data_IF_029635524928
#
_entry.id   IF_029635524928
#
_cell.length_a   1.000
_cell.length_b   1.000
_cell.length_c   1.000
_cell.angle_alpha   90.00
_cell.angle_beta   90.00
_cell.angle_gamma   90.00
#
_symmetry.space_group_name_H-M   'P 1'
#
loop_
_entity.id
_entity.type
_entity.pdbx_description
1 polymer ?
#
# COMPACT_ATOMS: atom_id res chain seq x y z
N UNK A 1 1.55 23.60 14.15
CA UNK A 1 2.04 24.56 13.24
C UNK A 1 0.89 24.57 12.02
N UNK A 2 0.77 25.80 11.43
CA UNK A 2 -0.61 25.76 10.35
C UNK A 2 0.38 25.24 8.90
N UNK A 3 -0.12 24.23 8.17
CA UNK A 3 0.20 23.16 7.15
C UNK A 3 -0.65 23.80 6.10
N UNK A 4 0.14 24.57 5.00
CA UNK A 4 -0.97 24.95 3.54
C UNK A 4 -1.58 23.62 2.99
N UNK A 5 -2.64 23.24 2.60
CA UNK A 5 -2.83 22.24 1.72
C UNK A 5 -3.50 22.58 0.62
N UNK A 6 -2.73 22.05 -0.17
CA UNK A 6 -3.09 22.68 -1.63
C UNK A 6 -4.07 21.96 -2.17
N UNK A 7 -5.31 22.61 -3.51
CA UNK A 7 -6.47 22.11 -3.36
C UNK A 7 -6.64 20.76 -4.01
N UNK A 8 -5.19 20.49 -4.98
CA UNK A 8 -5.07 19.62 -5.57
C UNK A 8 -4.85 17.93 -4.50
N UNK A 9 -3.54 18.74 -3.80
CA UNK A 9 -3.58 17.46 -2.66
C UNK A 9 -4.97 17.04 -1.96
N UNK A 10 -5.62 17.58 -1.53
CA UNK A 10 -7.39 17.70 -0.83
C UNK A 10 -7.92 16.66 -2.19
N UNK A 11 -8.35 16.65 -3.54
CA UNK A 11 -8.79 15.88 -4.35
C UNK A 11 -8.31 15.22 -4.38
N UNK A 12 -6.71 14.61 -4.63
CA UNK A 12 -6.60 13.55 -4.80
C UNK A 12 -6.32 12.21 -3.69
N UNK A 13 -6.32 13.27 -2.22
CA UNK A 13 -6.58 12.46 -1.34
C UNK A 13 -8.54 12.00 -0.73
N UNK A 14 -9.39 12.98 -1.51
CA UNK A 14 -10.93 12.60 -1.88
C UNK A 14 -10.87 11.24 -2.42
N UNK A 15 -10.08 11.36 -3.74
CA UNK A 15 -10.07 10.48 -4.97
C UNK A 15 -9.42 9.50 -3.90
N UNK A 16 -8.58 8.97 -3.44
CA UNK A 16 -8.13 7.59 -2.83
C UNK A 16 -8.81 7.74 -1.90
N UNK A 17 -9.44 8.15 -0.71
CA UNK A 17 -10.48 7.98 0.16
C UNK A 17 -11.76 7.16 -0.60
N UNK A 18 -12.42 7.61 -1.58
CA UNK A 18 -13.38 7.28 -2.45
C UNK A 18 -12.86 5.77 -3.20
N UNK A 19 -12.17 5.68 -3.50
CA UNK A 19 -11.49 4.54 -4.14
C UNK A 19 -11.43 3.28 -2.95
N UNK A 20 -10.61 3.74 -1.82
CA UNK A 20 -10.75 2.90 -1.04
C UNK A 20 -11.91 2.78 -0.15
N UNK A 21 -13.14 3.16 -0.59
CA UNK A 21 -14.58 2.81 -0.33
C UNK A 21 -15.23 1.89 -1.11
N UNK A 22 -14.27 2.03 -2.52
CA UNK A 22 -15.31 1.29 -3.61
C UNK A 22 -14.68 0.07 -3.39
N UNK A 23 -13.24 -0.52 -2.79
CA UNK A 23 -12.59 -1.48 -2.62
C UNK A 23 -13.37 -2.40 -1.90
N UNK A 24 -13.87 -1.67 -0.84
CA UNK A 24 -15.37 -2.22 0.05
C UNK A 24 -16.52 -2.77 0.17
N UNK A 25 -16.42 -2.52 -1.23
CA UNK A 25 -17.94 -2.44 -1.67
C UNK A 25 -18.16 -3.77 -1.85
N UNK A 26 -19.56 -3.68 -1.46
CA UNK A 26 -20.13 -5.17 -1.92
C UNK A 26 -20.72 -5.83 -3.23
N UNK A 27 -20.96 -6.97 -3.87
CA UNK A 27 -20.78 -7.29 -4.85
C UNK A 27 -22.20 -6.67 -5.63
N UNK A 28 -22.92 -6.11 -5.01
CA UNK A 28 -24.43 -5.58 -4.70
C UNK A 28 -24.31 -4.10 -5.21
N UNK A 29 -23.00 -3.58 -4.40
CA UNK A 29 -22.48 -1.99 -5.33
C UNK A 29 -22.28 -1.89 -5.76
N UNK A 30 -22.36 -1.03 -6.61
CA UNK A 30 -22.15 -0.20 -7.79
C UNK A 30 -21.33 1.47 -7.64
N UNK A 31 -20.01 1.21 -7.38
CA UNK A 31 -19.20 2.07 -7.09
C UNK A 31 -19.08 3.13 -8.22
N UNK A 32 -19.26 3.19 -9.82
CA UNK A 32 -19.30 3.85 -10.78
C UNK A 32 -20.62 5.04 -10.79
N UNK A 33 -21.98 4.47 -10.48
CA UNK A 33 -22.97 5.02 -9.85
C UNK A 33 -22.76 5.98 -8.28
N UNK A 34 -21.59 6.91 -8.66
CA UNK A 34 -21.12 7.73 -7.68
C UNK A 34 -22.56 8.40 -6.68
N UNK A 35 -23.77 8.80 -6.92
CA UNK A 35 -25.09 9.17 -6.30
C UNK A 35 -25.38 8.40 -5.81
N UNK A 36 -25.61 6.96 -6.07
CA UNK A 36 -26.37 6.23 -5.65
C UNK A 36 -25.13 5.45 -4.31
N UNK A 37 -23.68 5.20 -4.95
CA UNK A 37 -22.75 4.66 -4.20
C UNK A 37 -22.53 5.97 -2.68
N UNK A 38 -22.62 6.68 -2.96
CA UNK A 38 -21.79 7.75 -1.63
C UNK A 38 -23.24 7.50 -0.59
N UNK A 39 -24.47 7.25 -0.69
CA UNK A 39 -25.45 6.73 0.11
C UNK A 39 -25.19 5.20 0.34
N UNK A 40 -24.29 4.73 0.09
CA UNK A 40 -24.85 3.41 0.52
C UNK A 40 -23.98 3.25 1.86
N UNK A 41 -24.28 2.50 2.68
CA UNK A 41 -23.68 1.57 3.72
C UNK A 41 -22.69 0.03 3.17
N UNK A 42 -21.50 0.37 3.56
CA UNK A 42 -20.14 -0.07 3.60
C UNK A 42 -20.09 -1.43 4.68
N UNK A 43 -19.04 -2.28 4.94
CA UNK A 43 -18.67 -2.94 6.29
C UNK A 43 -17.00 -2.34 6.17
N UNK A 44 -16.27 -1.52 6.91
CA UNK A 44 -15.00 -1.19 7.35
C UNK A 44 -14.04 -1.88 8.34
N UNK A 45 -14.97 -2.96 8.83
CA UNK A 45 -13.91 -3.75 9.22
C UNK A 45 -14.53 -5.18 9.38
N UNK A 46 -14.72 -6.29 9.09
CA UNK A 46 -15.12 -7.52 8.43
C UNK A 46 -15.19 -8.16 9.95
N UNK A 47 -14.00 -7.78 10.86
CA UNK A 47 -13.88 -8.65 11.90
C UNK A 47 -14.80 -8.11 13.17
N UNK A 48 -14.49 -7.11 13.08
CA UNK A 48 -15.97 -6.01 14.57
C UNK A 48 -17.81 -6.36 13.58
N UNK A 49 -17.73 -6.29 12.30
CA UNK A 49 -18.91 -5.97 12.01
C UNK A 49 -19.25 -4.13 11.80
N UNK A 50 -18.22 -3.64 11.63
CA UNK A 50 -18.42 -1.88 11.94
C UNK A 50 -18.52 -1.43 10.63
N UNK A 51 -19.73 -0.41 10.50
CA UNK A 51 -20.06 0.08 8.68
C UNK A 51 -20.21 1.53 9.44
N UNK A 52 -20.34 1.96 7.75
CA UNK A 52 -20.06 3.06 7.55
C UNK A 52 -21.31 3.56 6.51
N UNK A 53 -21.76 4.39 6.48
CA UNK A 53 -22.10 5.25 5.01
C UNK A 53 -20.96 6.18 4.64
N UNK A 54 -20.88 5.67 2.81
CA UNK A 54 -19.94 5.65 1.76
C UNK A 54 -18.98 7.31 2.23
N UNK A 55 -20.47 8.17 1.99
CA UNK A 55 -20.37 9.87 2.11
C UNK A 55 -19.45 10.15 3.44
N UNK A 56 -19.55 9.45 4.47
CA UNK A 56 -19.15 9.78 5.87
C UNK A 56 -17.36 9.38 6.06
N UNK A 57 -17.53 8.01 5.58
CA UNK A 57 -16.33 7.38 5.67
C UNK A 57 -15.21 8.35 4.71
N UNK A 58 -16.09 8.62 3.12
CA UNK A 58 -14.88 9.32 2.29
C UNK A 58 -14.36 11.03 2.52
N UNK A 59 -15.41 11.42 3.52
CA UNK A 59 -15.14 12.94 4.17
C UNK A 59 -14.17 12.62 5.56
N UNK A 60 -13.73 11.46 6.23
CA UNK A 60 -13.50 11.18 7.22
C UNK A 60 -12.28 10.35 6.78
N UNK A 61 -12.04 9.76 6.04
CA UNK A 61 -10.90 9.35 5.42
C UNK A 61 -9.39 10.45 4.62
N UNK A 62 -10.29 10.76 4.27
CA UNK A 62 -10.02 12.47 3.59
C UNK A 62 -9.45 13.25 4.19
N UNK A 63 -10.04 13.67 5.57
CA UNK A 63 -9.04 14.49 6.95
C UNK A 63 -8.09 13.50 7.21
N UNK A 64 -7.89 12.02 6.95
CA UNK A 64 -7.21 11.41 7.96
C UNK A 64 -5.84 11.31 7.28
N UNK A 65 -6.13 11.23 5.97
CA UNK A 65 -5.03 11.00 4.63
C UNK A 65 -4.40 12.15 4.66
N UNK A 66 -4.51 13.47 4.38
CA UNK A 66 -4.42 14.94 4.70
C UNK A 66 -3.41 15.42 6.11
N UNK A 67 -4.26 15.37 7.33
CA UNK A 67 -3.88 14.72 9.17
C UNK A 67 -2.29 14.32 8.64
N UNK A 68 -2.28 12.88 8.10
CA UNK A 68 -1.39 12.21 7.83
C UNK A 68 -0.09 13.03 6.79
N UNK A 69 -0.31 13.51 5.73
CA UNK A 69 0.54 14.23 4.95
C UNK A 69 1.05 15.27 5.55
N UNK A 70 0.52 16.17 6.35
CA UNK A 70 0.75 17.69 6.95
C UNK A 70 1.47 16.76 8.22
N UNK A 71 1.60 15.68 9.01
CA UNK A 71 2.06 15.65 10.12
C UNK A 71 3.66 15.00 9.20
N UNK A 72 3.49 14.21 8.21
CA UNK A 72 5.20 13.54 7.19
C UNK A 72 6.01 14.64 7.20
N UNK A 73 5.36 15.90 6.56
CA UNK A 73 6.04 16.84 6.16
C UNK A 73 6.65 18.06 7.36
N UNK A 74 5.87 17.50 8.21
CA UNK A 74 6.11 19.16 9.58
C UNK A 74 7.28 18.25 10.38
N UNK A 75 7.15 17.08 10.33
CA UNK A 75 8.42 15.56 10.91
C UNK A 75 9.39 15.60 10.28
N UNK A 76 9.58 15.71 9.18
CA UNK A 76 10.57 15.88 8.27
C UNK A 76 11.20 17.09 8.48
N UNK A 77 10.62 18.25 8.40
CA UNK A 77 11.03 19.44 8.36
C UNK A 77 11.58 19.29 9.60
N UNK A 78 11.16 19.31 10.94
CA UNK A 78 11.78 19.79 12.02
C UNK A 78 12.83 18.91 12.23
N UNK A 79 13.19 17.10 12.18
CA UNK A 79 13.95 16.68 11.98
C UNK A 79 15.14 17.12 11.14
N UNK A 80 15.13 18.22 10.01
CA UNK A 80 16.06 19.01 9.19
C UNK A 80 16.37 17.72 8.09
N UNK A 81 15.36 16.88 7.33
CA UNK A 81 14.89 15.96 6.44
C UNK A 81 15.34 17.13 5.20
N UNK A 82 16.25 16.26 4.15
CA UNK A 82 16.26 16.83 2.87
C UNK A 82 16.22 15.88 1.83
N UNK A 83 15.25 16.24 0.87
CA UNK A 83 14.96 15.14 -0.19
C UNK A 83 16.60 14.70 -0.82
N UNK A 84 17.04 14.06 -1.28
CA UNK A 84 18.29 14.16 -1.81
C UNK A 84 18.05 14.29 -3.59
N UNK A 85 18.98 15.02 -4.79
CA UNK A 85 18.23 14.82 -6.06
C UNK A 85 18.43 13.82 -6.65
N UNK A 86 18.55 12.46 -6.32
CA UNK A 86 18.04 11.54 -6.80
C UNK A 86 16.60 10.82 -6.48
N UNK A 87 16.22 11.70 -5.05
CA UNK A 87 14.82 11.40 -4.60
C UNK A 87 13.89 12.19 -5.44
N UNK A 88 14.42 13.59 -5.45
CA UNK A 88 13.22 14.50 -5.95
C UNK A 88 12.66 13.77 -7.53
N UNK A 89 14.10 13.38 -8.35
CA UNK A 89 13.78 12.59 -9.66
C UNK A 89 12.92 11.38 -9.58
N UNK A 90 13.11 10.88 -8.77
CA UNK A 90 12.31 9.67 -8.16
C UNK A 90 10.81 9.87 -8.27
N UNK A 91 10.63 11.07 -7.36
CA UNK A 91 9.71 11.72 -7.21
C UNK A 91 8.39 11.89 -8.91
N UNK A 92 9.35 12.41 -9.26
CA UNK A 92 8.83 13.40 -10.53
C UNK A 92 8.66 12.43 -12.02
N UNK A 93 9.79 11.28 -11.53
CA UNK A 93 9.18 10.18 -12.57
C UNK A 93 7.93 9.51 -12.39
N UNK A 94 7.99 8.85 -10.74
CA UNK A 94 6.56 8.21 -10.63
C UNK A 94 5.31 9.07 -11.15
N UNK A 95 5.37 10.49 -10.55
CA UNK A 95 4.34 10.99 -10.30
C UNK A 95 3.60 11.66 -12.35
N UNK A 96 4.81 11.32 -13.12
CA UNK A 96 4.70 11.26 -14.64
C UNK A 96 4.67 10.20 -15.37
N UNK A 97 4.68 8.65 -14.73
CA UNK A 97 4.30 7.49 -15.14
C UNK A 97 2.85 7.56 -14.25
N UNK A 98 2.20 7.80 -13.28
CA UNK A 98 0.85 8.10 -13.15
C UNK A 98 0.03 8.83 -14.18
N UNK A 99 0.70 10.08 -14.61
CA UNK A 99 -0.03 10.79 -15.49
C UNK A 99 -0.38 10.16 -16.73
N UNK A 100 0.80 9.45 -17.31
CA UNK A 100 1.16 8.70 -18.66
C UNK A 100 -0.03 7.34 -18.47
N UNK A 101 -0.12 6.77 -17.45
CA UNK A 101 -1.31 5.67 -17.30
C UNK A 101 -2.55 5.84 -17.14
N UNK A 102 -2.71 7.15 -16.52
CA UNK A 102 -4.09 7.42 -15.51
C UNK A 102 -4.45 8.59 -16.14
N UNK A 103 -4.07 9.78 -16.72
CA UNK A 103 -4.18 10.94 -17.19
C UNK A 103 -5.44 11.54 -17.15
N UNK A 104 -6.34 10.80 -17.64
CA UNK A 104 -7.68 11.22 -18.22
C UNK A 104 -8.48 11.36 -17.12
N UNK A 105 -8.29 10.50 -16.24
CA UNK A 105 -9.09 10.23 -14.64
C UNK A 105 -8.33 10.98 -14.20
N UNK A 106 -7.05 10.72 -13.75
CA UNK A 106 -6.97 12.37 -13.02
C UNK A 106 -7.16 13.49 -12.85
N UNK A 107 -7.05 14.45 -14.51
CA UNK A 107 -7.76 15.42 -14.62
C UNK A 107 -9.11 15.66 -14.87
N UNK A 108 -10.32 14.77 -14.87
CA UNK A 108 -10.93 14.67 -14.17
C UNK A 108 -11.86 14.75 -13.34
N UNK A 109 -10.64 14.42 -12.25
CA UNK A 109 -10.69 14.76 -10.93
C UNK A 109 -10.10 16.12 -10.30
N UNK A 110 -9.74 16.39 -11.40
CA UNK A 110 -9.04 18.21 -11.20
C UNK A 110 -7.57 18.23 -10.39
N UNK A 111 -6.70 17.15 -10.62
CA UNK A 111 -5.92 16.53 -10.27
C UNK A 111 -4.46 16.71 -10.92
N UNK A 112 -3.56 17.30 -10.87
CA UNK A 112 -2.53 17.71 -11.98
C UNK A 112 -1.18 17.29 -11.65
N UNK A 113 -0.01 17.00 -12.31
CA UNK A 113 0.74 16.64 -12.34
C UNK A 113 1.74 17.08 -10.63
N UNK A 114 1.58 18.51 -10.77
CA UNK A 114 2.50 19.31 -9.85
C UNK A 114 1.48 18.32 -8.43
N UNK A 115 0.92 18.21 -8.30
CA UNK A 115 0.19 17.68 -7.24
C UNK A 115 0.50 15.92 -6.95
N UNK A 116 0.90 15.52 -7.96
CA UNK A 116 1.38 13.99 -7.98
C UNK A 116 2.97 13.93 -7.41
N UNK A 117 3.43 15.07 -8.33
CA UNK A 117 4.87 15.09 -7.32
C UNK A 117 4.80 15.75 -5.87
N UNK A 118 4.29 16.45 -5.66
CA UNK A 118 4.04 16.60 -4.42
C UNK A 118 3.53 15.77 -3.40
N UNK A 119 2.86 14.61 -4.05
CA UNK A 119 2.45 13.39 -3.25
C UNK A 119 3.14 12.04 -3.08
N UNK A 120 4.06 12.25 -4.38
CA UNK A 120 5.04 11.57 -4.37
C UNK A 120 6.60 11.56 -3.25
N UNK A 121 6.87 12.87 -3.18
CA UNK A 121 7.59 13.34 -2.25
C UNK A 121 7.51 12.91 -0.76
N UNK A 122 5.97 13.40 -0.93
CA UNK A 122 5.62 12.64 0.60
C UNK A 122 5.45 11.45 1.16
N UNK A 123 5.54 10.33 -0.18
CA UNK A 123 5.47 9.21 0.04
C UNK A 123 7.06 8.51 0.53
N UNK A 124 8.16 9.63 -0.48
CA UNK A 124 9.59 9.30 0.05
C UNK A 124 9.76 9.98 1.61
N UNK A 125 9.46 11.18 1.71
CA UNK A 125 9.55 11.75 3.21
C UNK A 125 9.17 10.93 4.52
N UNK A 126 8.19 10.26 4.02
CA UNK A 126 7.64 9.21 4.97
C UNK A 126 8.19 7.81 5.27
N UNK A 127 8.86 7.01 4.33
CA UNK A 127 10.09 6.41 4.54
C UNK A 127 11.26 6.31 5.07
N UNK A 128 12.01 7.98 4.67
CA UNK A 128 13.17 8.70 5.16
C UNK A 128 12.72 8.57 7.02
N UNK A 129 11.49 9.23 7.04
CA UNK A 129 10.99 9.33 8.74
C UNK A 129 11.20 8.15 9.14
N UNK A 130 11.21 6.81 8.98
CA UNK A 130 10.94 5.93 9.98
C UNK A 130 12.58 5.54 10.22
N UNK A 131 13.82 5.69 8.92
CA UNK A 131 14.91 5.59 9.98
C UNK A 131 15.29 6.75 10.16
N UNK A 132 15.02 8.16 10.18
CA UNK A 132 15.37 9.29 10.76
C UNK A 132 14.77 9.02 12.09
N UNK A 133 13.37 8.08 13.11
CA UNK A 133 12.98 8.06 13.88
C UNK A 133 13.84 7.03 14.91
N UNK A 134 13.58 5.69 13.71
CA UNK A 134 14.11 4.49 14.45
C UNK A 134 15.63 3.69 13.65
N UNK A 135 16.10 4.50 12.65
CA UNK A 135 17.33 3.63 12.35
C UNK A 135 18.60 3.53 13.75
N UNK A 136 19.91 3.64 12.98
CA UNK A 136 20.77 3.57 14.31
C UNK A 136 21.21 4.27 14.72
N UNK A 137 20.91 5.78 14.36
CA UNK A 137 21.50 7.04 14.00
C UNK A 137 20.07 7.91 14.52
N UNK A 138 19.21 7.54 14.16
CA UNK A 138 17.60 7.91 14.42
C UNK A 138 17.40 8.25 15.96
N UNK A 139 16.55 9.67 16.14
CA UNK A 139 16.20 10.17 17.78
C UNK A 139 15.62 9.11 18.74
N UNK A 140 15.18 8.13 18.03
CA UNK A 140 14.93 6.74 18.94
C UNK A 140 15.24 5.85 18.35
N UNK A 141 16.19 5.08 18.39
CA UNK A 141 16.64 3.82 17.44
C UNK A 141 16.42 3.01 19.11
N UNK A 142 16.11 1.69 17.50
CA UNK A 142 15.53 0.19 17.87
C UNK A 142 16.93 -0.44 18.25
N UNK A 143 16.84 -0.89 19.50
CA UNK A 143 17.66 -1.73 19.64
C UNK A 143 18.15 -3.22 19.33
N UNK A 144 19.04 -3.87 19.29
CA UNK A 144 19.32 -4.86 18.54
C UNK A 144 18.76 -6.23 19.33
N UNK A 145 18.65 -5.91 20.60
CA UNK A 145 17.29 -6.96 21.49
C UNK A 145 16.12 -6.68 21.18
N UNK A 146 15.80 -5.30 21.19
CA UNK A 146 14.28 -5.13 20.86
C UNK A 146 13.95 -5.88 19.06
N UNK A 147 14.75 -6.01 18.29
CA UNK A 147 14.67 -6.32 17.15
C UNK A 147 14.91 -8.03 17.18
N UNK A 148 15.39 -8.27 17.59
CA UNK A 148 15.71 -9.66 17.85
C UNK A 148 14.52 -10.36 18.47
N UNK A 149 13.83 -9.93 19.88
CA UNK A 149 12.73 -10.18 20.53
C UNK A 149 11.45 -10.32 19.43
N UNK A 150 11.14 -9.20 18.57
CA UNK A 150 10.29 -9.53 17.55
C UNK A 150 10.65 -9.83 16.86
N UNK A 151 11.54 -10.74 16.21
CA UNK A 151 12.06 -11.39 15.32
C UNK A 151 11.64 -12.91 15.91
N UNK A 152 11.84 -13.62 17.00
CA UNK A 152 11.97 -14.79 17.71
C UNK A 152 10.26 -14.82 18.10
N UNK A 153 9.53 -13.70 18.37
CA UNK A 153 8.17 -13.74 18.92
C UNK A 153 7.34 -13.53 17.86
N UNK A 154 7.29 -13.12 16.70
CA UNK A 154 6.35 -12.27 16.07
C UNK A 154 6.39 -12.63 14.58
N UNK A 155 7.58 -13.23 14.20
CA UNK A 155 8.28 -13.88 12.90
C UNK A 155 8.58 -15.67 12.53
N UNK A 156 8.06 -16.09 12.05
CA UNK A 156 8.46 -17.11 11.61
C UNK A 156 9.06 -17.66 10.33
N UNK A 157 10.30 -17.84 10.11
CA UNK A 157 11.18 -18.25 8.78
C UNK A 157 10.60 -19.29 7.92
N UNK A 158 9.98 -19.44 6.74
CA UNK A 158 9.91 -20.17 6.12
C UNK A 158 10.58 -21.09 4.80
N UNK A 159 10.62 -21.80 3.99
CA UNK A 159 11.29 -22.13 3.07
C UNK A 159 9.76 -23.13 1.93
N UNK A 160 9.67 -22.28 1.26
CA UNK A 160 9.03 -22.99 0.42
C UNK A 160 9.21 -23.40 -1.17
N UNK A 161 8.97 -24.45 -1.86
CA UNK A 161 9.25 -24.56 -3.21
C UNK A 161 8.08 -24.90 -3.39
N UNK A 162 7.70 -23.76 -4.69
CA UNK A 162 6.43 -23.75 -6.07
C UNK A 162 6.75 -24.64 -6.83
N UNK A 163 5.82 -25.28 -7.02
CA UNK A 163 5.32 -26.45 -7.58
C UNK A 163 4.32 -26.13 -9.05
N UNK A 164 4.07 -25.52 -10.14
CA UNK A 164 3.92 -24.97 -10.55
C UNK A 164 2.59 -26.09 -11.41
N UNK A 165 0.88 -25.61 -11.34
CA UNK A 165 0.24 -26.34 -12.04
C UNK A 165 -0.39 -25.57 -13.19
N UNK A 166 0.68 -24.95 -13.52
CA UNK A 166 0.19 -23.68 -14.78
C UNK A 166 1.73 -24.10 -15.72
N UNK A 167 1.14 -24.09 -17.24
CA UNK A 167 2.50 -24.09 -17.75
C UNK A 167 2.17 -22.77 -18.51
N UNK A 168 3.08 -21.79 -17.98
CA UNK A 168 3.34 -20.87 -18.88
C UNK A 168 3.19 -20.43 -20.19
N UNK A 169 4.23 -21.46 -20.94
CA UNK A 169 4.19 -21.37 -22.27
C UNK A 169 2.89 -22.08 -22.86
N UNK A 170 2.12 -22.73 -22.55
CA UNK A 170 0.95 -23.15 -23.23
C UNK A 170 -0.06 -22.28 -22.44
N UNK A 171 0.15 -21.37 -21.36
CA UNK A 171 -1.31 -21.12 -21.15
C UNK A 171 -2.64 -22.04 -20.41
N UNK A 172 -2.02 -23.36 -20.39
CA UNK A 172 -2.89 -24.36 -19.91
C UNK A 172 -2.74 -24.62 -18.47
N UNK A 173 -3.90 -25.06 -17.77
CA UNK A 173 -3.33 -26.00 -15.94
C UNK A 173 -3.14 -26.98 -16.20
N UNK A 174 -2.62 -27.45 -15.39
CA UNK A 174 -1.62 -29.07 -15.38
C UNK A 174 -3.07 -30.26 -15.71
N UNK A 175 -3.13 -31.42 -16.30
CA UNK A 175 -3.86 -31.77 -16.38
C UNK A 175 -4.22 -33.37 -15.16
N UNK A 176 -4.90 -34.14 -14.60
CA UNK A 176 -4.72 -35.13 -13.82
C UNK A 176 -3.25 -35.82 -13.52
N UNK A 177 -3.19 -36.15 -14.63
CA UNK A 177 -1.76 -36.91 -14.62
C UNK A 177 -0.32 -35.63 -14.36
N UNK A 178 -0.65 -35.19 -15.05
CA UNK A 178 0.67 -33.85 -14.69
C UNK A 178 0.46 -33.42 -13.49
N UNK A 179 -0.92 -33.30 -12.42
CA UNK A 179 -1.39 -32.70 -11.08
C UNK A 179 -0.82 -33.63 -10.41
N UNK A 180 -0.72 -34.96 -10.65
CA UNK A 180 -0.46 -36.15 -9.84
C UNK A 180 1.21 -36.23 -9.87
N UNK A 181 1.40 -35.84 -10.97
CA UNK A 181 3.35 -35.92 -11.06
C UNK A 181 4.31 -34.64 -9.98
N UNK A 182 2.96 -33.26 -10.31
CA UNK A 182 3.75 -32.49 -9.50
C UNK A 182 3.30 -32.19 -7.98
N UNK A 183 2.45 -32.68 -7.24
CA UNK A 183 2.61 -33.34 -5.93
C UNK A 183 3.54 -34.75 -5.74
N UNK A 184 3.24 -35.46 -6.51
CA UNK A 184 4.87 -36.56 -6.34
C UNK A 184 5.94 -35.28 -5.99
N UNK A 185 6.23 -34.87 -6.62
CA UNK A 185 7.64 -34.02 -7.09
C UNK A 185 7.57 -33.18 -5.25
N UNK A 186 6.61 -32.21 -5.02
CA UNK A 186 6.60 -31.73 -3.71
C UNK A 186 6.67 -32.47 -2.50
N UNK A 187 6.11 -33.78 -2.54
CA UNK A 187 6.06 -34.61 -1.39
C UNK A 187 7.82 -35.17 -0.94
N UNK A 188 8.07 -35.47 -2.56
CA UNK A 188 9.80 -35.90 -2.32
C UNK A 188 10.51 -34.85 -2.35
N UNK A 189 10.34 -33.45 -2.34
CA UNK A 189 11.27 -32.10 -2.02
C UNK A 189 11.02 -31.85 -0.43
N UNK A 190 9.39 -32.28 0.43
CA UNK A 190 9.35 -32.15 1.26
C UNK A 190 9.95 -33.05 2.45
N UNK A 191 9.93 -34.13 1.58
CA UNK A 191 11.16 -35.19 2.43
C UNK A 191 12.42 -35.01 2.52
N UNK A 192 12.82 -34.49 1.87
CA UNK A 192 14.03 -34.26 1.46
C UNK A 192 14.42 -33.31 1.68
N UNK A 193 14.12 -32.61 2.72
CA UNK A 193 14.23 -31.21 3.29
C UNK A 193 14.33 -31.53 5.00
N UNK A 194 12.79 -32.23 4.90
CA UNK A 194 12.61 -32.61 6.51
C UNK A 194 13.91 -33.54 6.70
N UNK A 195 14.41 -34.47 5.92
CA UNK A 195 15.58 -34.84 6.17
C UNK A 195 16.92 -34.70 6.58
N UNK A 196 16.95 -33.42 5.87
CA UNK A 196 18.38 -32.53 5.63
C UNK A 196 18.34 -31.81 6.88
N UNK A 197 17.15 -31.20 7.23
CA UNK A 197 17.17 -30.56 8.69
C UNK A 197 17.42 -31.35 10.19
N UNK A 198 17.18 -32.02 10.22
CA UNK A 198 17.46 -33.61 11.12
C UNK A 198 18.38 -34.31 11.06
#
# INVERSE_FOLDING_TARGET
GEVDIPSGLYLLAQFDAYQTAADLASDDQDATKVSSFLKATITVDDATGETAVVSDYVAQKTLENLESYAAIETRFDELGGVLTPDEETQADSYASQLIEQNGDLYKANGIGLDTLKRFERILIKSNDLLEMCYGIDGETPVSDAELTSHLEDEMVYIRYVVVPLYNTSTFAFADDDQSAQMLELAQTAAESYNAAVH
#
